data_IF_842555207250
#
_entry.id   IF_842555207250
#
_cell.length_a   1.000
_cell.length_b   1.000
_cell.length_c   1.000
_cell.angle_alpha   90.00
_cell.angle_beta   90.00
_cell.angle_gamma   90.00
#
_symmetry.space_group_name_H-M   'P 1'
#
loop_
_entity.id
_entity.type
_entity.pdbx_description
1 polymer ?
#
# COMPACT_ATOMS: atom_id res chain seq x y z
N UNK A 1 -20.74 -2.22 -18.63
CA UNK A 1 -19.21 -2.60 -17.42
C UNK A 1 -19.29 -0.94 -17.00
N UNK A 2 -20.36 -1.11 -15.47
CA UNK A 2 -19.67 -0.13 -14.93
C UNK A 2 -18.40 0.35 -14.46
N UNK A 3 -18.16 1.71 -14.34
CA UNK A 3 -16.42 2.04 -14.53
C UNK A 3 -16.51 1.38 -12.66
N UNK A 4 -15.52 0.39 -12.44
CA UNK A 4 -15.29 -0.11 -10.50
C UNK A 4 -14.99 1.11 -10.32
N UNK A 5 -15.58 1.19 -8.84
CA UNK A 5 -14.60 2.19 -7.80
C UNK A 5 -13.46 2.52 -7.49
N UNK A 6 -12.62 1.30 -8.37
CA UNK A 6 -10.89 1.18 -7.86
C UNK A 6 -10.43 1.91 -9.86
N UNK A 7 -11.20 2.33 -10.40
CA UNK A 7 -10.85 3.04 -12.13
C UNK A 7 -9.78 4.02 -11.34
N UNK A 8 -9.96 4.94 -10.56
CA UNK A 8 -9.63 5.99 -9.77
C UNK A 8 -8.15 5.79 -9.36
N UNK A 9 -7.81 4.26 -8.83
CA UNK A 9 -6.81 3.77 -8.27
C UNK A 9 -5.99 3.33 -9.53
N UNK A 10 -7.08 2.66 -10.50
CA UNK A 10 -5.64 2.70 -11.59
C UNK A 10 -4.87 3.63 -12.61
N UNK A 11 -5.56 4.65 -12.70
CA UNK A 11 -5.21 5.64 -13.14
C UNK A 11 -3.90 6.41 -12.66
N UNK A 12 -3.31 5.73 -10.91
CA UNK A 12 -1.86 6.14 -10.56
C UNK A 12 -1.16 5.50 -11.51
N UNK A 13 -1.72 4.60 -12.28
CA UNK A 13 -0.68 3.48 -13.32
C UNK A 13 -0.30 4.76 -14.93
N UNK A 14 -1.24 5.63 -14.60
CA UNK A 14 -0.43 6.63 -15.85
C UNK A 14 0.20 7.62 -15.88
N UNK A 15 0.53 7.48 -14.37
CA UNK A 15 1.99 8.88 -13.33
C UNK A 15 2.78 8.15 -13.88
N UNK A 16 3.56 9.29 -13.79
CA UNK A 16 5.20 9.09 -13.70
C UNK A 16 6.19 8.62 -13.07
N UNK A 17 6.94 7.56 -13.46
CA UNK A 17 7.43 6.33 -12.23
C UNK A 17 6.41 5.54 -11.97
N UNK A 18 5.22 5.60 -12.18
CA UNK A 18 4.15 4.45 -12.15
C UNK A 18 3.98 2.94 -12.77
N UNK A 19 4.16 2.00 -12.60
CA UNK A 19 3.57 1.06 -13.48
C UNK A 19 2.10 0.43 -13.10
N UNK A 20 1.18 -0.20 -13.89
CA UNK A 20 0.18 -1.24 -13.53
C UNK A 20 0.59 -2.57 -14.12
N UNK A 21 0.51 -3.35 -13.45
CA UNK A 21 0.13 -4.83 -13.77
C UNK A 21 -1.04 -4.98 -13.62
N UNK A 22 -2.40 -5.39 -14.60
CA UNK A 22 -3.66 -6.18 -14.92
C UNK A 22 -3.67 -7.61 -14.43
N UNK A 23 -4.17 -8.39 -13.09
CA UNK A 23 -4.70 -9.81 -12.95
C UNK A 23 -5.38 -9.88 -13.39
N UNK A 24 -6.00 -11.32 -13.42
CA UNK A 24 -7.29 -11.89 -13.18
C UNK A 24 -8.54 -11.58 -12.26
N UNK A 25 -8.02 -11.14 -11.52
CA UNK A 25 -8.67 -10.63 -10.21
C UNK A 25 -8.01 -9.82 -9.02
N UNK A 26 -6.97 -9.36 -9.61
CA UNK A 26 -6.28 -7.95 -9.15
C UNK A 26 -5.56 -7.35 -10.28
N UNK A 27 -5.34 -6.38 -9.46
CA UNK A 27 -4.23 -5.81 -9.99
C UNK A 27 -3.10 -5.17 -9.24
N UNK A 28 -1.77 -4.58 -9.36
CA UNK A 28 -0.52 -4.31 -9.06
C UNK A 28 -0.02 -3.02 -9.53
N UNK A 29 -0.40 -1.88 -8.24
CA UNK A 29 0.30 -1.10 -8.53
C UNK A 29 1.76 -0.60 -7.92
N UNK A 30 2.59 -0.49 -9.13
CA UNK A 30 4.58 -0.25 -8.50
C UNK A 30 4.70 0.89 -8.96
N UNK A 31 5.47 1.62 -7.65
CA UNK A 31 6.64 2.79 -8.29
C UNK A 31 7.66 2.46 -7.32
N UNK A 32 9.25 3.45 -8.02
CA UNK A 32 10.10 3.69 -7.02
C UNK A 32 10.46 5.08 -6.76
N UNK A 33 10.80 5.40 -5.47
CA UNK A 33 11.20 6.20 -4.96
C UNK A 33 12.51 6.36 -4.06
N UNK A 34 13.62 7.17 -4.30
CA UNK A 34 14.89 7.20 -3.45
C UNK A 34 15.47 5.44 -4.10
N UNK A 35 15.60 4.57 -3.28
CA UNK A 35 16.23 3.43 -3.24
C UNK A 35 15.17 1.79 -2.89
N UNK A 36 14.37 2.80 -2.85
CA UNK A 36 12.85 1.77 -2.80
C UNK A 36 11.72 1.61 -3.69
N UNK A 37 11.53 0.35 -3.43
CA UNK A 37 10.15 -0.15 -4.72
C UNK A 37 9.16 -0.07 -3.75
N UNK A 38 8.08 0.08 -4.49
CA UNK A 38 6.66 0.18 -3.81
C UNK A 38 5.86 -0.22 -4.26
N UNK A 39 4.89 -1.51 -3.61
CA UNK A 39 4.18 -2.64 -4.62
C UNK A 39 3.06 -2.73 -3.85
N UNK A 40 1.40 -2.27 -4.62
CA UNK A 40 0.34 -2.31 -3.98
C UNK A 40 -0.57 -3.19 -4.90
N UNK A 41 -0.77 -4.20 -4.24
CA UNK A 41 -1.68 -5.56 -4.69
C UNK A 41 -3.14 -4.67 -4.51
N UNK A 42 -3.89 -4.61 -5.33
CA UNK A 42 -5.72 -4.47 -4.79
C UNK A 42 -6.18 -6.27 -5.04
N UNK A 43 -6.76 -6.88 -4.33
CA UNK A 43 -7.99 -8.06 -4.91
C UNK A 43 -8.90 -7.29 -4.71
N UNK A 44 -9.85 -6.93 -6.14
CA UNK A 44 -10.99 -6.44 -6.16
C UNK A 44 -12.38 -7.15 -5.42
N UNK A 45 -12.47 -9.00 -5.99
CA UNK A 45 -13.50 -9.54 -5.48
C UNK A 45 -13.60 -10.05 -3.94
N UNK A 46 -11.89 -9.94 -3.52
CA UNK A 46 -11.63 -9.83 -2.04
C UNK A 46 -12.02 -8.56 -1.70
N UNK A 47 -12.03 -7.08 -2.16
CA UNK A 47 -11.99 -6.39 -0.64
C UNK A 47 -10.51 -6.10 -0.18
N UNK A 48 -9.87 -6.54 -0.68
CA UNK A 48 -8.23 -6.50 -0.07
C UNK A 48 -7.09 -5.89 -0.62
N UNK A 49 -6.22 -5.48 0.09
CA UNK A 49 -5.03 -4.83 -0.43
C UNK A 49 -4.01 -5.27 -0.01
N UNK A 50 -2.71 -5.53 -0.17
CA UNK A 50 -1.48 -5.80 0.13
C UNK A 50 -0.10 -4.27 -0.13
N UNK A 51 0.25 -4.38 0.78
CA UNK A 51 1.28 -3.58 0.34
C UNK A 51 2.73 -3.72 0.64
N UNK A 52 3.55 -3.77 -0.11
CA UNK A 52 5.18 -4.23 -0.04
C UNK A 52 6.39 -3.21 -0.52
N UNK A 53 7.28 -2.86 0.51
CA UNK A 53 8.27 -1.96 0.40
C UNK A 53 9.51 -3.00 0.48
N UNK A 54 9.94 -2.58 -0.61
CA UNK A 54 11.42 -3.28 -0.33
C UNK A 54 12.87 -2.33 -1.26
N UNK A 55 13.63 -2.48 -0.36
CA UNK A 55 14.87 -2.04 -0.82
C UNK A 55 15.79 -3.17 -1.47
N UNK A 56 15.96 -3.19 -3.28
CA UNK A 56 16.51 -4.01 -3.98
C UNK A 56 17.59 -4.44 -4.08
N UNK A 57 18.78 -3.70 -3.76
CA UNK A 57 19.95 -3.88 -3.32
C UNK A 57 20.19 -4.39 -2.09
N UNK A 58 19.35 -5.26 -0.82
CA UNK A 58 19.18 -5.70 0.31
C UNK A 58 18.31 -6.82 0.74
N UNK A 59 18.26 -7.28 1.37
CA UNK A 59 17.03 -8.04 1.78
C UNK A 59 15.96 -7.35 2.84
N UNK A 60 16.25 -5.93 2.52
CA UNK A 60 15.25 -5.83 3.50
C UNK A 60 13.94 -5.49 2.98
N UNK A 61 12.69 -6.07 3.41
CA UNK A 61 11.30 -5.55 3.46
C UNK A 61 10.62 -5.49 3.98
N UNK A 62 9.17 -4.51 4.15
CA UNK A 62 8.28 -4.21 4.76
C UNK A 62 6.94 -4.87 4.26
N UNK A 63 6.08 -5.24 4.77
CA UNK A 63 4.99 -5.80 4.30
C UNK A 63 3.43 -5.28 4.96
N UNK A 64 2.53 -4.45 4.57
CA UNK A 64 1.58 -4.18 5.07
C UNK A 64 0.00 -4.83 4.55
N UNK A 65 -1.33 -4.75 5.12
CA UNK A 65 -2.44 -5.20 4.68
C UNK A 65 -3.56 -5.08 5.23
N UNK A 66 -4.74 -5.12 4.19
CA UNK A 66 -6.08 -4.55 5.10
C UNK A 66 -7.12 -5.54 4.53
N UNK A 67 -8.19 -6.02 5.07
CA UNK A 67 -9.23 -6.86 4.85
C UNK A 67 -10.62 -6.26 5.32
N UNK A 68 -11.79 -6.32 4.32
CA UNK A 68 -12.81 -5.50 4.33
C UNK A 68 -13.98 -6.40 4.61
N UNK A 69 -13.71 -7.26 4.13
CA UNK A 69 -14.97 -8.42 3.91
C UNK A 69 -14.60 -9.49 4.90
N UNK A 70 -13.83 -9.54 6.10
CA UNK A 70 -13.35 -10.54 7.28
C UNK A 70 -14.12 -10.09 8.72
N UNK A 71 -14.31 -8.97 8.89
CA UNK A 71 -15.59 -8.55 10.03
C UNK A 71 -16.43 -7.45 9.90
N UNK A 72 -17.28 -7.19 9.05
CA UNK A 72 -17.50 -6.35 8.45
C UNK A 72 -18.92 -6.84 7.76
N UNK A 73 -20.22 -6.65 8.61
CA UNK A 73 -21.36 -6.89 7.53
C UNK A 73 -22.00 -5.84 6.59
N UNK A 74 -21.40 -4.61 6.63
CA UNK A 74 -22.04 -3.38 5.81
C UNK A 74 -22.14 -3.98 4.53
N UNK A 75 -23.07 -3.11 3.40
CA UNK A 75 -23.17 -3.75 1.68
C UNK A 75 -21.91 -3.61 1.30
N UNK A 76 -21.26 -4.34 0.44
CA UNK A 76 -20.09 -4.75 -0.39
C UNK A 76 -19.76 -3.28 -0.80
N UNK A 77 -20.74 -2.49 -1.14
CA UNK A 77 -20.27 -1.43 -2.76
C UNK A 77 -19.72 -0.04 -1.14
N UNK A 78 -20.56 -0.47 0.24
CA UNK A 78 -20.18 0.62 1.12
C UNK A 78 -18.03 0.21 1.21
N UNK A 79 -17.85 -0.97 1.46
CA UNK A 79 -16.94 -1.28 2.10
C UNK A 79 -15.87 -1.27 0.63
N UNK A 80 -16.51 -1.06 -0.29
CA UNK A 80 -15.48 -0.86 -1.58
C UNK A 80 -15.12 0.80 -1.64
N UNK A 81 -16.39 1.13 -1.59
CA UNK A 81 -15.34 2.85 -1.45
C UNK A 81 -14.88 3.41 -0.09
N UNK A 82 -14.60 2.92 0.87
CA UNK A 82 -13.92 3.01 2.25
C UNK A 82 -12.47 2.53 1.70
N UNK A 83 -12.64 1.43 0.84
CA UNK A 83 -11.18 0.77 0.37
C UNK A 83 -10.46 1.67 -0.53
N UNK A 84 -10.98 2.25 -1.59
CA UNK A 84 -10.64 3.71 -2.52
C UNK A 84 -10.45 4.27 -1.54
N UNK A 85 -11.37 4.98 -0.61
CA UNK A 85 -10.84 6.02 0.38
C UNK A 85 -9.94 5.82 0.49
N UNK A 86 -9.34 4.65 1.29
CA UNK A 86 -8.31 4.12 1.90
C UNK A 86 -7.14 4.02 0.97
N UNK A 87 -7.10 3.36 -0.17
CA UNK A 87 -6.25 3.49 -1.39
C UNK A 87 -5.55 4.13 -1.53
N UNK A 88 -6.46 5.64 -1.48
CA UNK A 88 -5.91 7.12 -2.34
C UNK A 88 -5.23 7.96 -1.26
N UNK A 89 -5.44 7.40 0.10
CA UNK A 89 -4.84 8.06 1.69
C UNK A 89 -3.39 7.63 1.49
N UNK A 90 -3.34 5.92 0.99
CA UNK A 90 -2.15 5.18 1.36
C UNK A 90 -1.48 5.94 0.35
N UNK A 91 -1.82 5.95 -0.91
CA UNK A 91 -0.72 6.56 -2.16
C UNK A 91 -0.48 7.81 -1.95
N UNK A 92 -1.05 8.14 -1.56
CA UNK A 92 -0.86 9.81 -1.54
C UNK A 92 0.26 10.08 0.14
N UNK A 93 0.20 9.27 0.91
CA UNK A 93 1.46 9.20 2.30
C UNK A 93 2.50 8.50 1.35
N UNK A 94 2.32 7.72 0.70
CA UNK A 94 3.45 7.21 0.09
C UNK A 94 4.76 8.19 -1.00
N UNK A 95 3.54 8.79 -1.78
CA UNK A 95 4.42 9.72 -2.37
C UNK A 95 4.85 11.05 -1.69
N UNK A 96 4.09 10.99 -0.51
CA UNK A 96 4.73 12.91 0.03
C UNK A 96 5.53 12.89 0.98
N UNK A 97 5.88 11.46 2.18
CA UNK A 97 6.77 11.22 2.22
C UNK A 97 7.92 10.71 2.27
N UNK A 98 8.68 11.00 3.19
CA UNK A 98 10.46 9.85 3.02
C UNK A 98 9.84 8.85 3.93
N UNK A 99 10.58 7.46 3.24
CA UNK A 99 10.67 6.33 4.06
C UNK A 99 11.83 5.60 3.87
N UNK A 100 11.91 5.21 5.31
CA UNK A 100 13.20 4.10 5.19
C UNK A 100 13.05 2.64 5.59
N UNK A 101 13.85 1.61 5.70
CA UNK A 101 13.84 0.54 5.97
C UNK A 101 14.67 0.01 7.29
N UNK A 102 14.29 -0.34 8.13
CA UNK A 102 15.20 -0.43 9.01
C UNK A 102 15.09 -2.14 9.87
N UNK A 103 15.79 -2.81 9.77
CA UNK A 103 16.11 -4.13 10.00
C UNK A 103 15.75 -4.09 11.76
N UNK A 104 14.85 -5.97 11.59
CA UNK A 104 13.95 -5.85 12.80
C UNK A 104 15.21 -6.48 13.98
N UNK A 105 15.02 -5.50 15.06
CA UNK A 105 15.71 -5.52 16.48
C UNK A 105 16.15 -6.95 16.89
N UNK A 106 15.01 -7.81 17.22
CA UNK A 106 15.11 -9.11 17.86
C UNK A 106 14.37 -10.10 17.22
N UNK A 107 14.86 -11.66 17.47
CA UNK A 107 14.09 -12.08 16.90
C UNK A 107 12.56 -12.29 18.33
N UNK A 108 11.67 -11.78 18.77
CA UNK A 108 10.24 -11.46 19.05
C UNK A 108 9.56 -10.36 17.96
N UNK A 109 10.70 -9.77 17.07
CA UNK A 109 9.68 -8.90 15.73
C UNK A 109 10.73 -9.50 14.95
N UNK A 110 11.22 -10.04 14.07
CA UNK A 110 12.03 -10.47 13.13
C UNK A 110 11.90 -9.46 11.92
N UNK A 111 10.27 -8.62 11.36
CA UNK A 111 9.71 -8.30 10.44
C UNK A 111 10.75 -6.73 10.38
N UNK A 112 11.11 -6.68 9.25
CA UNK A 112 11.56 -5.28 9.23
C UNK A 112 10.90 -4.41 9.17
N UNK A 113 11.22 -2.94 9.79
CA UNK A 113 10.04 -2.10 10.33
C UNK A 113 10.38 -0.67 8.60
N UNK A 114 9.07 -0.36 8.74
CA UNK A 114 9.39 0.36 7.86
C UNK A 114 8.48 2.23 8.67
N UNK A 115 9.45 3.34 8.30
CA UNK A 115 9.50 4.58 9.04
C UNK A 115 9.52 5.63 8.01
N UNK A 116 8.28 6.25 8.59
CA UNK A 116 8.56 7.66 7.53
C UNK A 116 8.60 8.94 8.31
N UNK A 117 9.10 9.62 7.28
CA UNK A 117 9.62 11.20 7.98
C UNK A 117 8.21 12.22 8.06
N UNK A 118 7.75 12.34 9.74
CA UNK A 118 6.77 13.41 10.06
C UNK A 118 7.56 14.47 11.18
N UNK A 119 7.03 15.67 10.76
CA UNK A 119 7.96 16.78 11.38
C UNK A 119 9.29 16.82 11.86
N UNK A 120 10.17 16.09 10.73
CA UNK A 120 11.56 16.34 11.43
C UNK A 120 12.07 14.76 11.70
N UNK A 121 11.12 13.66 12.15
CA UNK A 121 11.21 12.74 13.54
C UNK A 121 11.35 11.13 12.23
N UNK A 122 11.69 10.68 12.61
CA UNK A 122 11.15 9.14 11.89
C UNK A 122 9.98 8.27 12.88
N UNK A 123 8.98 8.40 12.30
CA UNK A 123 8.13 7.29 12.85
C UNK A 123 7.55 6.15 12.28
N UNK A 124 7.07 5.17 13.18
CA UNK A 124 6.60 3.95 12.54
C UNK A 124 5.54 4.38 11.43
N UNK A 125 5.88 4.10 10.53
CA UNK A 125 4.49 3.50 9.53
C UNK A 125 3.65 3.13 9.61
N UNK A 126 2.44 3.33 10.33
CA UNK A 126 0.81 2.76 10.49
C UNK A 126 -0.10 3.28 9.83
N UNK A 127 -0.77 2.99 8.48
CA UNK A 127 -1.25 2.97 7.47
C UNK A 127 -2.36 3.63 8.76
N UNK A 128 -2.68 3.18 9.10
CA UNK A 128 -3.49 3.66 10.18
C UNK A 128 -4.28 4.32 11.60
N UNK A 129 -3.07 5.14 11.35
CA UNK A 129 -2.50 6.21 12.71
C UNK A 129 -1.81 7.36 12.18
N UNK A 130 -1.61 7.24 10.66
CA UNK A 130 -0.67 8.22 10.11
C UNK A 130 -1.32 9.04 8.93
#
# INVERSE_FOLDING_TARGET
MDNSSLDSIREYGNKPNFSLEELDDAFVLSFSKNDLVFKITVAYSALEWFLEIERPESELKFSDWCDYLGYDDRPESVLEAEMVDHLHRLITALQNHQFRLKKGKNFLNPGDNCECLVNNKWVKFDYGKT
#
